data_IF_173028715306
#
_entry.id   IF_173028715306
#
_cell.length_a   1.000
_cell.length_b   1.000
_cell.length_c   1.000
_cell.angle_alpha   90.00
_cell.angle_beta   90.00
_cell.angle_gamma   90.00
#
_symmetry.space_group_name_H-M   'P 1'
#
loop_
_entity.id
_entity.type
_entity.pdbx_description
1 polymer ?
#
# COMPACT_ATOMS: atom_id res chain seq x y z
N UNK A 1 4.11 -10.23 -6.31
CA UNK A 1 3.98 -9.86 -4.49
C UNK A 1 4.21 -8.35 -4.53
N UNK A 2 5.35 -8.07 -5.42
CA UNK A 2 6.00 -6.93 -4.75
C UNK A 2 4.98 -5.43 -5.14
N UNK A 3 3.96 -5.29 -6.51
CA UNK A 3 3.11 -4.35 -6.16
C UNK A 3 1.99 -4.38 -4.78
N UNK A 4 1.65 -5.90 -4.79
CA UNK A 4 0.85 -6.26 -3.42
C UNK A 4 1.61 -5.69 -1.82
N UNK A 5 2.96 -5.86 -1.99
CA UNK A 5 3.25 -5.30 -0.57
C UNK A 5 3.76 -4.26 -1.04
N UNK A 6 3.56 -3.18 -1.93
CA UNK A 6 3.78 -1.74 -1.33
C UNK A 6 1.74 -1.58 -1.34
N UNK A 7 1.16 -1.97 -1.92
CA UNK A 7 -0.59 -1.80 -0.95
C UNK A 7 -0.25 -2.06 0.37
N UNK A 8 0.09 -3.14 0.55
CA UNK A 8 -0.27 -3.23 2.24
C UNK A 8 1.03 -2.62 2.80
N UNK A 9 1.99 -2.29 2.77
CA UNK A 9 2.52 -1.20 3.15
C UNK A 9 2.59 0.01 3.38
N UNK A 10 1.48 0.60 1.74
CA UNK A 10 0.68 1.70 1.92
C UNK A 10 -0.45 1.94 3.36
N UNK A 11 -1.06 0.94 2.97
CA UNK A 11 -2.20 0.56 4.11
C UNK A 11 -1.52 0.55 5.79
N UNK A 12 -0.42 0.17 5.74
CA UNK A 12 0.15 0.09 7.49
C UNK A 12 0.62 1.52 7.30
N UNK A 13 0.80 2.21 6.48
CA UNK A 13 1.71 3.44 6.87
C UNK A 13 -0.18 4.22 7.42
N UNK A 14 -1.08 4.59 6.55
CA UNK A 14 -2.98 4.93 7.29
C UNK A 14 -3.02 4.31 7.95
N UNK A 15 -2.76 3.03 8.42
CA UNK A 15 -3.45 2.34 9.81
C UNK A 15 -2.56 3.27 10.67
N UNK A 16 -1.64 3.40 10.95
CA UNK A 16 -0.66 4.01 11.99
C UNK A 16 -0.87 5.01 12.18
N UNK A 17 -1.39 6.22 10.91
CA UNK A 17 -1.27 7.66 11.40
C UNK A 17 -3.16 7.77 11.70
N UNK A 18 -4.06 6.57 11.24
CA UNK A 18 -5.14 6.70 12.04
C UNK A 18 -5.20 6.39 13.71
N UNK A 19 -4.00 5.83 14.10
CA UNK A 19 -3.56 5.29 15.38
C UNK A 19 -3.92 4.06 15.32
N UNK A 20 -4.45 3.20 14.77
CA UNK A 20 -4.64 1.73 14.85
C UNK A 20 -3.53 0.82 15.09
N UNK A 21 -2.34 1.37 14.85
CA UNK A 21 -0.59 0.32 15.16
C UNK A 21 -0.55 0.71 16.87
N UNK A 22 -1.63 1.03 17.79
CA UNK A 22 -1.56 1.07 19.16
C UNK A 22 -2.59 0.02 19.77
N UNK A 23 -3.43 -0.34 18.70
CA UNK A 23 -4.17 -1.73 19.27
C UNK A 23 -3.63 -2.70 19.18
N UNK A 24 -2.05 -2.57 18.05
CA UNK A 24 -1.38 -3.89 18.22
C UNK A 24 -0.37 -4.10 19.21
N UNK A 25 0.21 -2.90 19.62
CA UNK A 25 1.03 -2.71 20.89
C UNK A 25 0.22 -3.26 22.07
N UNK A 26 -0.56 -3.16 22.49
CA UNK A 26 -1.08 -3.44 23.96
C UNK A 26 -1.77 -4.61 24.05
N UNK A 27 -1.45 -6.31 23.38
CA UNK A 27 -2.05 -6.90 23.13
C UNK A 27 -0.86 -8.27 22.74
N UNK A 28 0.42 -7.84 23.19
CA UNK A 28 1.52 -8.53 22.69
C UNK A 28 1.25 -10.45 22.95
N UNK A 29 0.62 -10.98 23.44
CA UNK A 29 0.17 -12.44 23.65
C UNK A 29 -0.28 -13.01 22.23
N UNK A 30 -1.06 -12.21 21.83
CA UNK A 30 -1.39 -12.97 20.53
C UNK A 30 -1.02 -12.36 19.51
N UNK A 31 0.06 -12.04 19.23
CA UNK A 31 1.19 -11.67 18.05
C UNK A 31 0.65 -11.34 17.05
N UNK A 32 -0.44 -11.48 16.26
CA UNK A 32 -0.34 -10.99 14.39
C UNK A 32 -1.22 -9.72 14.74
N UNK A 33 -0.64 -8.75 14.97
CA UNK A 33 -0.88 -7.66 14.38
C UNK A 33 -1.54 -7.63 12.91
N UNK A 34 -2.59 -7.97 12.15
CA UNK A 34 -3.05 -7.89 11.33
C UNK A 34 -3.24 -6.60 10.68
N UNK A 35 -2.87 -5.83 9.82
CA UNK A 35 -2.77 -4.80 9.19
C UNK A 35 -4.26 -4.69 8.78
N UNK A 36 -5.10 -4.74 9.05
CA UNK A 36 -6.80 -4.34 8.80
C UNK A 36 -6.33 -3.62 7.62
N UNK A 37 -6.11 -2.54 7.36
CA UNK A 37 -6.37 -1.33 6.47
C UNK A 37 -5.17 -1.66 4.86
N UNK A 38 -4.26 -2.68 5.35
CA UNK A 38 -3.15 -2.83 4.16
C UNK A 38 -4.25 -4.35 3.69
N UNK A 39 -4.85 -5.14 4.62
CA UNK A 39 -5.52 -6.28 3.81
C UNK A 39 -6.62 -5.41 3.27
N UNK A 40 -7.42 -4.55 3.55
CA UNK A 40 -8.69 -4.21 2.84
C UNK A 40 -7.70 -3.24 1.36
N UNK A 41 -6.90 -2.63 1.40
CA UNK A 41 -6.24 -2.25 0.45
C UNK A 41 -5.91 -3.87 -0.88
N UNK A 42 -5.27 -4.59 -0.24
CA UNK A 42 -4.90 -6.06 -0.77
C UNK A 42 -6.04 -7.18 -1.36
N UNK A 43 -7.20 -6.47 -0.95
CA UNK A 43 -8.39 -7.56 -0.94
C UNK A 43 -9.50 -6.70 -2.11
N UNK A 44 -9.77 -5.02 -2.48
CA UNK A 44 -10.02 -4.47 -3.12
C UNK A 44 -8.89 -4.73 -4.23
N UNK A 45 -7.78 -4.64 -4.42
CA UNK A 45 -6.31 -4.62 -5.22
C UNK A 45 -6.51 -6.19 -6.33
N UNK A 46 -6.83 -7.28 -5.46
CA UNK A 46 -7.27 -8.65 -5.91
C UNK A 46 -8.45 -8.50 -6.77
N UNK A 47 -9.38 -7.91 -6.11
CA UNK A 47 -11.09 -7.72 -6.87
C UNK A 47 -10.13 -6.84 -8.09
N UNK A 48 -10.15 -5.73 -8.15
CA UNK A 48 -9.60 -4.89 -9.53
C UNK A 48 -8.41 -5.59 -10.58
N UNK A 49 -7.70 -6.41 -10.12
CA UNK A 49 -6.56 -7.32 -10.91
C UNK A 49 -7.23 -8.55 -11.44
N UNK A 50 -8.45 -9.02 -11.17
CA UNK A 50 -9.36 -9.69 -11.75
C UNK A 50 -10.56 -9.29 -12.45
N UNK A 51 -10.66 -8.34 -12.37
CA UNK A 51 -11.48 -7.41 -12.77
C UNK A 51 -11.37 -6.73 -14.09
N UNK A 52 -10.02 -6.34 -14.19
CA UNK A 52 -8.46 -6.19 -15.21
C UNK A 52 -8.28 -7.41 -16.18
N UNK A 53 -9.42 -8.38 -16.19
CA UNK A 53 -8.25 -9.78 -16.22
C UNK A 53 -6.92 -9.81 -16.26
N UNK A 54 -6.18 -9.15 -15.30
CA UNK A 54 -4.94 -9.52 -15.15
C UNK A 54 -3.92 -10.39 -14.17
N UNK A 55 -4.66 -11.49 -14.06
CA UNK A 55 -4.78 -12.88 -14.11
C UNK A 55 -3.98 -13.60 -15.54
N UNK A 56 -4.70 -12.99 -16.81
CA UNK A 56 -5.05 -13.66 -18.09
C UNK A 56 -3.63 -12.87 -18.26
N UNK A 57 -3.81 -11.98 -18.46
CA UNK A 57 -2.20 -11.12 -19.06
C UNK A 57 -0.66 -12.11 -17.85
N UNK A 58 -0.93 -12.38 -16.88
CA UNK A 58 0.40 -13.01 -16.07
C UNK A 58 0.71 -14.45 -17.09
N UNK A 59 -0.82 -14.94 -16.90
CA UNK A 59 -0.61 -16.09 -17.51
C UNK A 59 0.20 -16.03 -18.85
N UNK A 60 -0.50 -15.24 -20.05
CA UNK A 60 0.08 -15.02 -21.28
C UNK A 60 1.46 -14.69 -21.13
N UNK A 61 1.92 -13.76 -20.48
CA UNK A 61 3.38 -12.64 -19.91
C UNK A 61 4.57 -14.14 -19.63
N UNK A 62 3.78 -15.45 -18.84
CA UNK A 62 4.72 -16.62 -18.40
C UNK A 62 4.80 -17.48 -19.49
N UNK A 63 4.05 -17.63 -20.28
CA UNK A 63 4.02 -18.98 -21.93
C UNK A 63 4.97 -17.65 -22.73
N UNK A 64 4.74 -16.58 -22.39
CA UNK A 64 5.97 -16.23 -23.16
C UNK A 64 7.26 -16.17 -23.28
N UNK A 65 7.52 -15.99 -21.78
CA UNK A 65 8.79 -15.71 -21.11
C UNK A 65 9.74 -17.51 -21.26
N UNK A 66 9.17 -18.35 -21.86
CA UNK A 66 9.82 -19.50 -22.51
C UNK A 66 10.64 -19.21 -23.70
N UNK A 67 9.75 -17.99 -24.71
CA UNK A 67 10.58 -18.34 -25.25
C UNK A 67 11.38 -17.17 -25.96
N UNK A 68 11.63 -15.99 -24.84
CA UNK A 68 12.59 -14.87 -24.92
C UNK A 68 13.19 -15.53 -23.36
N UNK A 69 13.44 -16.23 -22.67
CA UNK A 69 14.49 -17.10 -21.72
C UNK A 69 13.96 -18.29 -21.83
N UNK A 70 14.83 -19.32 -22.79
CA UNK A 70 15.02 -20.51 -23.01
C UNK A 70 15.65 -21.25 -21.70
N UNK A 71 15.04 -22.33 -21.06
CA UNK A 71 15.79 -23.23 -20.22
C UNK A 71 17.34 -23.57 -20.57
N UNK A 72 17.89 -22.93 -19.90
CA UNK A 72 19.24 -23.10 -19.34
C UNK A 72 20.02 -21.83 -20.09
N UNK A 73 19.43 -20.44 -20.17
CA UNK A 73 20.24 -19.56 -20.59
C UNK A 73 19.92 -18.94 -19.26
N UNK A 74 21.19 -18.14 -18.45
CA UNK A 74 21.44 -17.16 -17.37
C UNK A 74 20.89 -15.98 -17.58
N UNK A 75 20.03 -15.39 -16.55
CA UNK A 75 19.93 -14.08 -16.63
C UNK A 75 21.05 -12.81 -16.46
N UNK A 76 21.24 -12.32 -17.35
CA UNK A 76 21.97 -11.02 -17.56
C UNK A 76 22.19 -10.47 -15.87
N UNK A 77 23.74 -9.70 -16.11
CA UNK A 77 23.28 -9.00 -14.98
C UNK A 77 22.86 -8.30 -14.94
N UNK A 78 22.74 -7.06 -15.93
CA UNK A 78 21.75 -6.06 -15.75
C UNK A 78 20.56 -5.99 -15.40
N UNK A 79 19.78 -7.44 -15.86
CA UNK A 79 18.68 -7.75 -15.71
C UNK A 79 18.34 -8.17 -14.13
N UNK A 80 19.85 -8.66 -13.34
CA UNK A 80 19.53 -8.44 -11.83
C UNK A 80 19.52 -7.59 -11.16
N UNK A 81 20.67 -6.48 -11.82
CA UNK A 81 20.51 -5.16 -10.91
C UNK A 81 19.06 -4.54 -11.10
N UNK A 82 18.37 -4.79 -12.45
CA UNK A 82 17.13 -4.13 -12.70
C UNK A 82 15.68 -4.73 -11.88
N UNK A 83 15.90 -5.88 -11.60
CA UNK A 83 15.45 -7.07 -10.45
C UNK A 83 15.58 -6.45 -9.01
N UNK A 84 16.86 -6.09 -9.02
CA UNK A 84 16.92 -5.38 -7.25
C UNK A 84 16.64 -3.58 -7.56
N UNK A 85 16.78 -3.00 -8.99
CA UNK A 85 16.64 -1.63 -8.85
C UNK A 85 14.58 -1.45 -8.46
N UNK A 86 14.08 -2.84 -9.25
CA UNK A 86 12.52 -2.91 -9.21
C UNK A 86 12.03 -3.09 -7.80
N UNK A 87 12.62 -3.25 -6.75
CA UNK A 87 12.18 -3.44 -4.98
C UNK A 87 12.39 -2.01 -4.75
N UNK A 88 12.81 -0.89 -5.26
CA UNK A 88 12.31 0.63 -5.12
C UNK A 88 10.76 0.94 -5.25
N UNK A 89 10.48 0.24 -6.50
CA UNK A 89 8.28 0.51 -6.17
C UNK A 89 7.64 0.16 -5.32
N UNK A 90 7.56 -0.54 -4.70
CA UNK A 90 7.19 -0.66 -3.06
C UNK A 90 7.08 0.19 -2.68
N UNK A 91 8.24 0.68 -2.35
CA UNK A 91 8.55 2.06 -1.76
C UNK A 91 7.29 2.99 -2.74
N UNK A 92 7.86 3.55 -3.37
CA UNK A 92 7.04 4.74 -4.34
C UNK A 92 5.58 4.07 -4.45
N UNK A 93 5.25 2.94 -4.78
CA UNK A 93 3.54 2.50 -4.93
C UNK A 93 3.28 2.70 -3.57
N UNK A 94 3.78 2.37 -2.27
CA UNK A 94 3.10 2.53 -0.62
C UNK A 94 2.89 4.50 -0.42
N UNK A 95 3.34 5.11 -1.06
CA UNK A 95 3.99 6.26 -0.58
C UNK A 95 2.82 7.08 -1.94
N UNK A 96 2.61 6.82 -3.30
CA UNK A 96 1.56 7.22 -3.76
C UNK A 96 0.21 6.90 -3.44
N UNK A 97 0.01 5.67 -3.08
CA UNK A 97 -1.49 5.58 -2.63
C UNK A 97 -1.57 6.05 -1.11
N UNK A 98 -0.47 6.06 -0.51
CA UNK A 98 -0.85 6.39 1.07
C UNK A 98 -0.61 8.12 1.08
N UNK A 99 0.11 8.84 0.42
CA UNK A 99 0.32 10.08 0.48
C UNK A 99 -0.77 11.41 0.47
N UNK A 100 -2.13 11.39 -0.55
CA UNK A 100 -2.81 11.65 0.29
C UNK A 100 -3.82 11.47 1.90
N UNK A 101 -3.77 10.39 2.23
CA UNK A 101 -3.85 10.16 4.10
C UNK A 101 -3.28 10.30 4.97
N UNK A 102 -1.85 10.31 4.08
CA UNK A 102 -0.36 10.89 5.28
C UNK A 102 -0.85 12.38 5.01
N UNK A 103 -1.54 13.23 4.35
CA UNK A 103 -1.41 14.99 4.58
C UNK A 103 -2.58 15.14 5.01
N UNK A 104 -4.02 14.23 4.53
CA UNK A 104 -5.33 14.63 5.50
C UNK A 104 -5.20 14.22 6.31
N UNK A 105 -4.71 13.08 6.98
CA UNK A 105 -4.42 13.17 8.68
C UNK A 105 -3.63 13.29 9.50
N UNK A 106 -2.05 13.81 8.87
CA UNK A 106 -1.40 14.80 9.43
C UNK A 106 -2.05 16.27 9.86
N UNK A 107 -2.77 16.76 9.13
CA UNK A 107 -3.35 17.83 9.17
C UNK A 107 -4.35 17.72 10.73
N UNK A 108 -5.03 16.61 10.82
CA UNK A 108 -5.88 16.39 11.88
C UNK A 108 -4.97 16.54 12.98
N UNK A 109 -3.85 15.45 12.90
CA UNK A 109 -3.37 15.10 14.15
C UNK A 109 -2.66 16.22 14.74
N UNK A 110 -1.78 17.14 13.71
CA UNK A 110 -1.35 18.83 14.42
C UNK A 110 -2.76 19.64 15.10
N UNK A 111 -4.00 19.58 14.38
CA UNK A 111 -4.96 20.12 14.95
C UNK A 111 -5.27 19.90 16.21
N UNK A 112 -5.39 18.01 16.50
CA UNK A 112 -5.27 17.86 17.73
C UNK A 112 -3.83 18.14 18.64
N UNK A 113 -2.74 18.33 18.01
CA UNK A 113 -1.58 18.40 18.67
C UNK A 113 -1.83 20.31 19.47
N UNK A 114 -2.29 21.08 18.82
CA UNK A 114 -2.67 22.45 19.31
C UNK A 114 -3.68 22.59 20.27
N UNK A 115 -5.10 21.27 19.60
CA UNK A 115 -6.24 21.80 20.70
C UNK A 115 -5.20 21.22 22.16
N UNK A 116 -4.87 20.23 22.63
CA UNK A 116 -4.23 19.89 23.69
C UNK A 116 -3.42 21.21 24.25
N UNK A 117 -2.92 21.74 23.58
CA UNK A 117 -1.94 22.85 24.44
C UNK A 117 -3.60 24.04 24.96
N UNK A 118 -3.89 23.72 23.87
CA UNK A 118 -5.74 25.18 24.29
C UNK A 118 -6.21 25.07 25.12
N UNK A 119 -6.56 23.57 25.40
CA UNK A 119 -7.49 22.50 26.48
C UNK A 119 -6.67 21.70 27.05
N UNK A 120 -5.51 21.47 27.93
CA UNK A 120 -5.20 20.60 28.70
C UNK A 120 -6.13 19.46 29.22
N UNK A 121 -7.19 19.96 29.87
CA UNK A 121 -8.07 19.44 30.63
C UNK A 121 -9.18 18.32 29.75
N UNK A 122 -8.79 18.16 28.15
CA UNK A 122 -9.44 17.18 27.49
C UNK A 122 -8.46 16.26 27.09
N UNK A 123 -9.38 15.43 27.66
CA UNK A 123 -8.48 13.71 27.44
C UNK A 123 -8.44 13.34 25.72
N UNK A 124 -7.39 13.76 25.73
CA UNK A 124 -7.15 13.41 23.83
C UNK A 124 -7.28 12.27 23.33
N UNK A 125 -6.73 11.27 24.09
CA UNK A 125 -6.98 9.68 23.86
C UNK A 125 -8.46 9.16 24.12
N UNK A 126 -9.15 10.08 24.76
CA UNK A 126 -10.71 9.68 24.69
C UNK A 126 -11.52 10.23 23.59
N UNK A 127 -11.16 11.41 23.13
CA UNK A 127 -11.65 12.48 22.20
C UNK A 127 -10.94 12.12 20.66
N UNK A 128 -9.67 11.97 20.77
CA UNK A 128 -8.78 12.55 19.88
C UNK A 128 -8.61 10.85 18.82
N UNK A 129 -8.82 10.13 19.76
CA UNK A 129 -8.47 8.51 18.74
C UNK A 129 -9.71 8.50 18.21
N UNK A 130 -10.75 8.18 18.87
CA UNK A 130 -12.05 7.72 18.06
C UNK A 130 -12.17 8.73 16.75
N UNK A 131 -12.21 9.91 17.19
CA UNK A 131 -12.38 11.00 16.00
C UNK A 131 -11.19 11.13 14.53
N UNK A 132 -9.71 10.66 15.21
CA UNK A 132 -8.93 10.30 13.88
C UNK A 132 -9.28 9.15 13.40
N UNK A 133 -9.31 8.25 13.69
CA UNK A 133 -10.27 6.33 12.93
C UNK A 133 -11.23 6.71 12.40
N UNK A 134 -12.25 7.81 12.76
CA UNK A 134 -13.58 8.23 11.53
C UNK A 134 -13.11 9.29 10.51
N UNK A 135 -12.20 9.81 11.40
CA UNK A 135 -11.55 11.02 9.68
C UNK A 135 -10.68 10.05 8.82
N UNK A 136 -10.00 9.03 9.57
CA UNK A 136 -9.40 8.04 8.42
C UNK A 136 -10.22 7.48 7.83
N UNK A 137 -10.96 7.18 7.71
CA UNK A 137 -12.32 5.96 7.18
C UNK A 137 -12.74 7.19 6.21
N UNK A 138 -13.25 8.41 6.59
CA UNK A 138 -13.35 9.35 5.27
C UNK A 138 -12.67 9.38 4.74
N UNK A 139 -11.21 10.01 4.53
CA UNK A 139 -9.96 9.73 3.83
C UNK A 139 -10.01 8.77 3.07
N UNK A 140 -9.94 7.57 3.50
CA UNK A 140 -9.91 6.22 2.88
C UNK A 140 -10.84 6.08 1.82
N UNK A 141 -12.10 6.36 1.78
CA UNK A 141 -13.04 6.68 1.02
C UNK A 141 -13.16 7.61 0.15
N UNK A 142 -12.56 8.67 0.34
CA UNK A 142 -12.18 9.86 -0.64
C UNK A 142 -11.29 9.55 -1.65
N UNK A 143 -10.27 8.88 -1.10
CA UNK A 143 -9.05 8.52 -1.43
C UNK A 143 -8.89 6.44 -2.67
N UNK A 144 -10.78 6.15 -2.59
CA UNK A 144 -10.57 4.98 -3.40
C UNK A 144 -10.62 5.02 -4.95
N UNK A 145 -11.10 6.27 -5.56
CA UNK A 145 -10.69 6.45 -6.84
C UNK A 145 -9.29 6.75 -7.36
N UNK A 146 -8.72 7.24 -6.41
CA UNK A 146 -6.81 7.20 -6.74
C UNK A 146 -6.52 6.19 -6.87
N UNK A 147 -6.89 5.54 -5.67
CA UNK A 147 -6.18 4.29 -5.37
C UNK A 147 -6.51 3.19 -6.85
N UNK A 148 -7.83 3.07 -7.21
CA UNK A 148 -8.00 2.18 -8.35
C UNK A 148 -6.88 3.20 -9.76
N UNK A 149 -6.26 4.07 -10.21
CA UNK A 149 -5.95 4.84 -10.88
C UNK A 149 -4.23 4.21 -10.52
N UNK A 150 -3.81 4.71 -8.96
CA UNK A 150 -2.62 4.64 -8.78
C UNK A 150 -2.21 2.63 -8.74
N UNK A 151 -3.01 2.16 -8.67
CA UNK A 151 -2.87 0.31 -8.70
C UNK A 151 -2.79 0.32 -10.18
N UNK A 152 -3.70 0.38 -11.41
CA UNK A 152 -3.21 0.60 -12.67
C UNK A 152 -2.16 0.70 -13.00
N UNK A 153 -1.71 2.45 -13.10
CA UNK A 153 -0.49 2.69 -13.21
C UNK A 153 0.90 1.68 -12.59
N UNK A 154 0.67 1.16 -11.03
CA UNK A 154 1.74 0.35 -11.05
C UNK A 154 1.65 -1.25 -11.04
N UNK A 155 0.75 -1.73 -11.98
CA UNK A 155 0.65 -2.83 -12.73
C UNK A 155 1.01 -2.43 -14.35
N UNK A 156 1.24 -1.26 -14.81
CA UNK A 156 1.62 -1.00 -16.11
C UNK A 156 3.07 -1.11 -16.09
N UNK A 157 3.42 -0.54 -14.90
CA UNK A 157 4.99 -0.29 -14.78
C UNK A 157 5.52 -1.55 -14.87
N UNK A 158 5.01 -2.37 -13.95
CA UNK A 158 5.39 -4.02 -13.50
C UNK A 158 5.44 -4.51 -15.23
N UNK A 159 4.24 -4.27 -15.46
CA UNK A 159 4.47 -5.04 -17.02
C UNK A 159 5.25 -4.57 -18.13
N UNK A 160 5.30 -3.71 -18.18
CA UNK A 160 6.68 -2.74 -19.04
C UNK A 160 7.53 -3.46 -18.63
N UNK A 161 8.15 -3.61 -17.52
CA UNK A 161 9.83 -3.90 -16.95
C UNK A 161 9.31 -5.14 -17.32
N UNK A 162 8.79 -6.08 -17.19
CA UNK A 162 8.71 -7.27 -17.28
C UNK A 162 8.90 -7.91 -18.77
N UNK A 163 8.35 -6.91 -19.84
CA UNK A 163 8.75 -7.21 -21.52
C UNK A 163 9.94 -6.98 -22.05
N UNK A 164 10.70 -5.91 -20.54
CA UNK A 164 11.81 -5.39 -21.21
C UNK A 164 12.93 -6.85 -20.93
N UNK A 165 12.61 -7.40 -19.89
CA UNK A 165 13.25 -8.74 -19.78
C UNK A 165 13.38 -9.91 -19.86
N UNK A 166 12.39 -9.84 -20.89
CA UNK A 166 11.67 -10.90 -21.67
C UNK A 166 12.71 -10.33 -23.17
#
# INVERSE_FOLDING_TARGET
SLVFDALITGGQIIAQLMGLGFASMMDPQNGVSVPVVGQFYTVMATLIFLAMNGHLLLIEMVVSSFQSLPIGVGLSRESFMGLALWGKWVFIGALMVALPAIVALLVVNIAFGVMTRAAPQLNIFAVGFPITIMFGFVVMVLTLPNFVTKFQQLLDELFSFLRQLS
#
